data_IF_436668471452
#
_entry.id   IF_436668471452
#
_cell.length_a   1.000
_cell.length_b   1.000
_cell.length_c   1.000
_cell.angle_alpha   90.00
_cell.angle_beta   90.00
_cell.angle_gamma   90.00
#
_symmetry.space_group_name_H-M   'P 1'
#
loop_
_entity.id
_entity.type
_entity.pdbx_description
1 polymer ?
#
# COMPACT_ATOMS: atom_id res chain seq x y z
N UNK A 1 -17.40 -4.62 -19.98
CA UNK A 1 -16.21 -3.42 -20.77
C UNK A 1 -15.64 -2.78 -20.16
N UNK A 2 -14.36 -3.08 -19.31
CA UNK A 2 -13.54 -1.87 -19.77
C UNK A 2 -11.66 -2.54 -19.61
N UNK A 3 -11.47 -3.43 -19.32
CA UNK A 3 -10.25 -3.87 -18.71
C UNK A 3 -9.90 -4.54 -20.05
N UNK A 4 -9.97 -5.13 -20.45
CA UNK A 4 -9.39 -5.40 -21.85
C UNK A 4 -8.81 -4.96 -22.98
N UNK A 5 -9.19 -3.45 -22.83
CA UNK A 5 -8.81 -2.12 -23.42
C UNK A 5 -7.62 -1.38 -22.88
N UNK A 6 -6.84 -1.76 -21.81
CA UNK A 6 -6.18 -1.06 -21.11
C UNK A 6 -5.09 -0.16 -21.44
N UNK A 7 -4.75 0.72 -21.91
CA UNK A 7 -3.37 1.32 -22.63
C UNK A 7 -2.41 1.19 -21.86
N UNK A 8 -1.42 0.59 -22.93
CA UNK A 8 -0.18 0.18 -22.41
C UNK A 8 0.63 1.16 -21.72
N UNK A 9 0.47 2.35 -21.83
CA UNK A 9 1.07 3.98 -20.88
C UNK A 9 0.73 4.10 -19.57
N UNK A 10 -0.36 3.54 -19.33
CA UNK A 10 -1.23 3.28 -17.94
C UNK A 10 -0.48 2.88 -17.05
N UNK A 11 1.04 3.28 -16.24
CA UNK A 11 1.66 2.54 -15.14
C UNK A 11 0.81 2.35 -13.83
N UNK A 12 -0.07 3.29 -13.41
CA UNK A 12 -0.26 3.81 -11.84
C UNK A 12 -2.16 3.57 -12.76
N UNK A 13 -2.80 2.71 -11.33
CA UNK A 13 -3.91 3.05 -11.33
C UNK A 13 -4.48 3.08 -9.21
N UNK A 14 -4.85 3.89 -9.36
CA UNK A 14 -5.57 5.40 -8.01
C UNK A 14 -6.66 4.82 -7.77
N UNK A 15 -6.86 3.83 -6.52
CA UNK A 15 -8.82 4.16 -5.93
C UNK A 15 -8.67 4.53 -4.92
N UNK A 16 -9.29 5.77 -4.31
CA UNK A 16 -9.41 6.60 -3.95
C UNK A 16 -11.45 6.99 -3.58
N UNK A 17 -11.03 7.55 -2.36
CA UNK A 17 -12.88 7.47 -2.37
C UNK A 17 -13.36 7.26 -0.69
N UNK A 18 -14.08 7.86 -0.03
CA UNK A 18 -14.70 7.63 1.30
C UNK A 18 -14.44 6.42 1.88
N UNK A 19 -14.36 5.78 3.47
CA UNK A 19 -14.27 4.67 3.67
C UNK A 19 -15.24 3.73 3.59
N UNK A 20 -15.35 2.86 3.35
CA UNK A 20 -16.53 1.69 3.00
C UNK A 20 -17.26 1.62 1.97
N UNK A 21 -16.64 2.35 0.64
CA UNK A 21 -17.10 1.99 -0.79
C UNK A 21 -16.65 1.27 -1.58
N UNK A 22 -15.68 0.20 -0.68
CA UNK A 22 -15.55 -1.49 -1.65
C UNK A 22 -13.90 -0.41 -2.83
N UNK A 23 -13.03 0.01 -2.25
CA UNK A 23 -11.98 0.50 -2.66
C UNK A 23 -10.85 -0.50 -2.74
N UNK A 24 -10.61 -1.62 -1.23
CA UNK A 24 -9.87 -2.56 -1.65
C UNK A 24 -10.57 -4.26 -1.61
N UNK A 25 -12.32 -3.94 -2.51
CA UNK A 25 -12.67 -4.88 -3.31
C UNK A 25 -12.22 -4.75 -4.53
N UNK A 26 -12.70 -3.50 -5.50
CA UNK A 26 -12.34 -3.25 -6.63
C UNK A 26 -11.10 -3.21 -6.95
N UNK A 27 -9.79 -2.54 -5.90
CA UNK A 27 -8.64 -2.88 -6.34
C UNK A 27 -8.18 -4.15 -6.72
N UNK A 28 -7.67 -4.82 -5.77
CA UNK A 28 -8.08 -6.77 -5.73
C UNK A 28 -8.67 -7.17 -6.92
N UNK A 29 -9.87 -7.11 -7.05
CA UNK A 29 -10.44 -8.06 -8.68
C UNK A 29 -9.75 -7.58 -9.85
N UNK A 30 -9.57 -5.90 -9.60
CA UNK A 30 -8.82 -5.32 -10.70
C UNK A 30 -7.23 -5.40 -11.30
N UNK A 31 -6.25 -5.53 -9.89
CA UNK A 31 -5.29 -6.14 -10.17
C UNK A 31 -5.12 -7.90 -10.65
N UNK A 32 -6.25 -8.62 -9.94
CA UNK A 32 -6.54 -10.04 -10.22
C UNK A 32 -6.87 -10.04 -12.01
N UNK A 33 -7.50 -9.26 -12.09
CA UNK A 33 -8.21 -8.97 -13.63
C UNK A 33 -7.23 -8.74 -15.07
N UNK A 34 -6.48 -8.19 -14.30
CA UNK A 34 -4.90 -7.63 -15.20
C UNK A 34 -3.96 -8.74 -15.44
N UNK A 35 -3.75 -9.05 -14.19
CA UNK A 35 -2.41 -10.11 -14.34
C UNK A 35 -3.26 -11.62 -14.80
N UNK A 36 -4.34 -11.48 -14.94
CA UNK A 36 -4.90 -12.83 -15.51
C UNK A 36 -5.05 -12.46 -17.14
N UNK A 37 -4.71 -11.22 -17.42
CA UNK A 37 -4.41 -10.89 -18.67
C UNK A 37 -2.69 -11.34 -19.34
N UNK A 38 -2.20 -11.99 -18.30
CA UNK A 38 -0.30 -11.90 -18.57
C UNK A 38 0.24 -10.55 -18.01
N UNK A 39 -0.31 -9.98 -17.92
CA UNK A 39 0.32 -8.41 -16.91
C UNK A 39 0.95 -8.68 -16.19
N UNK A 40 1.67 -7.96 -15.75
CA UNK A 40 2.75 -7.83 -14.48
C UNK A 40 2.48 -6.83 -13.45
N UNK A 41 1.77 -7.20 -12.36
CA UNK A 41 0.79 -6.37 -11.80
C UNK A 41 1.44 -6.47 -9.86
N UNK A 42 1.57 -4.77 -9.17
CA UNK A 42 1.54 -4.95 -7.77
C UNK A 42 0.51 -4.08 -7.48
N UNK A 43 -0.14 -5.15 -6.69
CA UNK A 43 -1.23 -4.13 -5.78
C UNK A 43 -0.10 -3.72 -4.40
N UNK A 44 -0.80 -2.16 -4.75
CA UNK A 44 -0.26 -1.48 -2.49
C UNK A 44 -1.48 -1.07 -2.10
N UNK A 45 -1.20 -1.56 -0.63
CA UNK A 45 -1.66 -0.88 -0.12
C UNK A 45 -1.93 -0.19 1.04
N UNK A 46 -2.15 0.92 1.01
CA UNK A 46 -1.87 1.54 2.78
C UNK A 46 -3.28 1.78 3.32
N UNK A 47 -4.22 1.55 3.18
CA UNK A 47 -5.27 1.27 3.83
C UNK A 47 -4.88 0.59 5.31
N UNK A 48 -4.94 0.70 7.06
CA UNK A 48 -4.41 -0.38 7.52
C UNK A 48 -6.00 -0.58 8.17
N UNK A 49 -7.26 -0.36 7.54
CA UNK A 49 -8.26 -1.50 7.66
C UNK A 49 -8.93 -2.63 6.73
N UNK A 50 -7.24 -2.38 5.64
CA UNK A 50 -7.34 -3.00 4.56
C UNK A 50 -7.61 -4.54 5.01
N UNK A 51 -8.39 -5.13 4.55
CA UNK A 51 -7.82 -7.04 4.74
C UNK A 51 -7.67 -7.47 3.28
N UNK A 52 -6.48 -7.02 2.77
CA UNK A 52 -5.93 -7.55 1.10
C UNK A 52 -5.23 -8.83 1.52
N UNK A 53 -4.42 -8.70 2.46
CA UNK A 53 -4.52 -10.48 3.32
C UNK A 53 -5.19 -11.43 3.26
N UNK A 54 -6.53 -11.03 4.08
CA UNK A 54 -7.63 -11.96 3.85
C UNK A 54 -8.47 -12.50 2.25
N UNK A 55 -8.39 -11.65 1.53
CA UNK A 55 -8.70 -11.18 0.03
C UNK A 55 -7.88 -12.74 -0.94
N UNK A 56 -6.70 -12.70 -0.47
CA UNK A 56 -5.72 -13.67 -0.86
C UNK A 56 -5.52 -15.17 -0.38
N UNK A 57 -5.89 -14.98 1.09
CA UNK A 57 -5.53 -15.76 1.95
C UNK A 57 -3.82 -16.47 2.16
N UNK A 58 -3.26 -15.19 2.41
CA UNK A 58 -1.75 -14.77 2.48
C UNK A 58 -1.73 -14.02 3.12
N UNK A 59 -0.70 -13.79 4.01
CA UNK A 59 -0.10 -12.80 4.70
C UNK A 59 0.70 -12.11 4.00
N UNK A 60 0.32 -10.59 3.77
CA UNK A 60 0.52 -9.44 2.94
C UNK A 60 1.37 -8.03 3.74
N UNK A 61 2.39 -7.92 4.19
CA UNK A 61 3.22 -7.11 4.91
C UNK A 61 3.61 -6.19 4.24
N UNK A 62 4.85 -5.35 4.62
CA UNK A 62 5.65 -4.14 4.48
C UNK A 62 6.95 -4.63 3.56
N UNK A 63 6.77 -5.77 2.99
CA UNK A 63 7.64 -6.39 2.20
C UNK A 63 6.83 -6.87 0.50
N UNK A 64 7.22 -7.15 -0.43
CA UNK A 64 6.87 -7.49 -1.95
C UNK A 64 6.63 -8.79 -1.37
N UNK A 65 5.63 -9.52 -1.24
CA UNK A 65 5.07 -10.82 -1.48
C UNK A 65 4.49 -11.23 -2.54
N UNK A 66 4.89 -12.53 -3.42
CA UNK A 66 4.11 -13.10 -4.56
C UNK A 66 3.02 -13.66 -4.05
N UNK A 67 1.98 -13.94 -5.11
CA UNK A 67 0.54 -13.64 -4.85
C UNK A 67 0.55 -15.00 -5.93
N UNK A 68 1.12 -15.30 -6.89
CA UNK A 68 1.40 -16.36 -8.30
C UNK A 68 0.28 -17.47 -7.38
N UNK A 69 1.02 -18.15 -6.58
CA UNK A 69 0.85 -19.16 -5.54
C UNK A 69 -0.63 -19.44 -5.46
N UNK A 70 -0.93 -18.14 -4.79
CA UNK A 70 -2.08 -18.25 -3.88
C UNK A 70 -3.27 -18.16 -4.62
N UNK A 71 -3.20 -17.22 -5.97
CA UNK A 71 -4.24 -17.37 -7.32
C UNK A 71 -3.99 -18.14 -8.13
N UNK A 72 -2.91 -19.17 -8.26
CA UNK A 72 -3.17 -20.44 -9.06
C UNK A 72 -3.66 -21.42 -8.23
N UNK A 73 -3.90 -21.16 -7.17
CA UNK A 73 -4.49 -22.80 -5.74
C UNK A 73 -6.27 -22.25 -6.23
N UNK A 74 -6.24 -20.84 -6.02
CA UNK A 74 -7.56 -20.82 -5.89
C UNK A 74 -8.36 -20.73 -7.40
N UNK A 75 -7.61 -20.34 -8.64
CA UNK A 75 -8.56 -19.73 -10.03
C UNK A 75 -7.67 -21.36 -11.15
N UNK A 76 -6.50 -21.68 -11.02
CA UNK A 76 -6.26 -22.81 -11.62
C UNK A 76 -5.52 -21.53 -12.45
N UNK A 77 -5.02 -20.46 -13.03
CA UNK A 77 -4.71 -19.65 -13.26
C UNK A 77 -3.27 -19.01 -13.22
N UNK A 78 -2.18 -19.45 -13.97
CA UNK A 78 -1.04 -18.90 -13.37
C UNK A 78 -0.97 -17.45 -14.13
N UNK A 79 -0.33 -16.84 -12.93
CA UNK A 79 -0.51 -14.57 -12.92
C UNK A 79 1.08 -14.32 -12.80
N UNK A 80 1.23 -12.90 -12.53
CA UNK A 80 2.35 -12.39 -12.14
C UNK A 80 1.56 -11.73 -11.33
N UNK A 81 1.25 -11.56 -10.00
CA UNK A 81 1.00 -10.56 -9.34
C UNK A 81 1.50 -10.51 -7.71
N UNK A 82 2.05 -9.49 -7.41
CA UNK A 82 2.30 -8.97 -6.10
C UNK A 82 1.93 -8.25 -5.38
N UNK A 83 2.39 -8.18 -4.04
CA UNK A 83 1.03 -7.08 -3.38
C UNK A 83 2.25 -6.95 -1.82
N UNK A 84 2.07 -5.53 -1.49
CA UNK A 84 2.61 -5.06 -0.55
C UNK A 84 1.58 -4.07 0.13
N UNK A 85 1.82 -3.90 1.52
CA UNK A 85 0.92 -3.27 2.68
C UNK A 85 1.82 -2.69 3.57
N UNK A 86 1.25 -1.37 3.48
CA UNK A 86 2.52 -0.20 3.74
C UNK A 86 1.37 0.38 4.94
N UNK A 87 1.74 0.65 6.06
CA UNK A 87 1.47 0.63 7.39
C UNK A 87 1.36 2.25 7.49
N UNK A 88 1.38 3.28 7.64
CA UNK A 88 1.34 4.83 6.90
C UNK A 88 1.88 5.22 8.40
N UNK A 89 1.87 4.83 9.59
CA UNK A 89 1.89 4.91 10.82
C UNK A 89 3.63 4.41 11.06
N UNK A 90 3.49 3.18 10.75
CA UNK A 90 5.25 2.79 11.07
C UNK A 90 6.15 3.19 10.24
N UNK A 91 6.00 3.69 8.82
CA UNK A 91 6.61 4.47 7.57
C UNK A 91 6.86 5.98 8.12
N UNK A 92 5.79 6.69 8.75
CA UNK A 92 5.88 7.90 9.16
C UNK A 92 7.20 7.81 10.48
N UNK A 93 6.55 6.91 11.41
CA UNK A 93 7.54 6.92 12.12
C UNK A 93 9.21 6.23 11.84
N UNK A 94 9.38 5.64 11.06
CA UNK A 94 10.49 5.39 10.31
C UNK A 94 11.12 6.51 9.92
N UNK A 95 10.19 7.35 9.21
CA UNK A 95 10.70 8.38 8.05
C UNK A 95 11.47 9.63 9.10
N UNK A 96 11.31 9.83 11.00
CA UNK A 96 10.77 10.73 11.72
C UNK A 96 12.17 10.29 12.05
N UNK A 97 12.34 9.16 12.62
CA UNK A 97 13.31 8.59 13.36
C UNK A 97 15.00 8.63 12.37
N UNK A 98 14.47 8.44 10.98
CA UNK A 98 15.72 8.87 10.17
C UNK A 98 15.74 10.19 9.86
N UNK A 99 15.30 11.24 10.43
CA UNK A 99 15.73 12.38 10.35
C UNK A 99 16.20 12.77 11.58
N UNK A 100 15.48 12.57 12.91
CA UNK A 100 15.88 12.94 14.55
C UNK A 100 17.08 12.26 14.85
N UNK A 101 17.59 10.93 14.75
CA UNK A 101 18.36 10.39 14.92
C UNK A 101 20.14 10.91 14.91
N UNK A 102 20.38 11.82 13.44
CA UNK A 102 21.41 12.06 13.13
C UNK A 102 21.67 13.50 13.91
N UNK A 103 20.70 13.83 14.60
CA UNK A 103 20.62 15.47 15.13
C UNK A 103 20.24 15.18 16.45
N UNK A 104 19.94 14.21 17.18
CA UNK A 104 19.25 14.04 18.70
C UNK A 104 20.29 14.48 19.47
N UNK A 105 21.59 14.53 19.08
CA UNK A 105 22.61 14.95 20.15
C UNK A 105 22.89 16.10 20.08
N UNK A 106 22.62 16.77 18.70
CA UNK A 106 22.91 18.26 18.36
C UNK A 106 22.34 19.39 19.11
N UNK A 107 21.21 18.70 18.86
CA UNK A 107 19.70 19.86 19.24
C UNK A 107 19.63 19.68 20.71
N UNK A 108 18.84 20.90 21.61
CA UNK A 108 18.49 21.02 22.98
C UNK A 108 17.10 20.22 22.74
N UNK A 109 16.71 19.20 24.29
CA UNK A 109 15.94 18.79 24.65
C UNK A 109 14.29 19.19 24.19
N UNK A 110 13.73 20.75 24.27
CA UNK A 110 12.86 21.49 24.15
C UNK A 110 13.24 21.69 22.57
N UNK A 111 14.05 21.65 21.36
CA UNK A 111 13.92 22.01 19.89
C UNK A 111 13.29 20.12 19.47
N UNK A 112 14.02 19.67 19.93
CA UNK A 112 14.11 18.01 19.81
C UNK A 112 12.35 17.60 19.95
N UNK A 113 11.76 18.19 21.22
CA UNK A 113 10.49 18.06 21.48
C UNK A 113 9.42 18.62 20.87
N UNK A 114 9.73 19.72 20.32
CA UNK A 114 9.10 20.49 19.25
C UNK A 114 9.23 19.73 17.92
N UNK A 115 10.01 19.67 17.33
CA UNK A 115 10.82 18.80 15.95
C UNK A 115 9.54 17.52 16.26
N UNK A 116 10.20 16.89 17.29
CA UNK A 116 9.30 15.73 17.30
C UNK A 116 7.08 15.88 17.19
N UNK A 117 7.12 16.60 18.07
CA UNK A 117 5.24 17.35 18.04
C UNK A 117 5.04 17.23 16.47
N UNK A 118 5.76 18.60 15.47
CA UNK A 118 5.96 19.17 14.79
C UNK A 118 5.61 17.89 13.50
N UNK A 119 6.09 16.86 13.24
CA UNK A 119 6.69 15.52 12.27
C UNK A 119 5.56 14.37 12.60
N UNK A 120 4.86 14.69 14.04
CA UNK A 120 3.94 13.82 13.96
C UNK A 120 2.24 14.86 13.49
N UNK A 121 2.02 15.56 13.08
CA UNK A 121 0.70 16.26 13.16
C UNK A 121 0.11 15.18 12.08
N UNK A 122 -1.25 15.32 12.20
CA UNK A 122 -2.28 14.15 11.60
C UNK A 122 -2.02 14.53 9.91
N UNK A 123 -2.21 15.67 9.74
CA UNK A 123 -2.11 16.06 8.05
C UNK A 123 -1.31 15.46 7.54
N UNK A 124 0.25 14.93 7.91
CA UNK A 124 1.22 13.99 7.12
C UNK A 124 0.36 12.63 6.53
N UNK A 125 0.07 12.09 7.98
CA UNK A 125 -0.48 10.69 8.29
C UNK A 125 -1.56 10.30 7.08
N UNK A 126 -2.56 11.58 7.03
CA UNK A 126 -4.05 11.43 6.51
C UNK A 126 -4.05 11.49 4.57
N UNK A 127 -2.96 12.39 4.17
CA UNK A 127 -2.65 12.15 3.06
C UNK A 127 -2.47 10.52 2.52
N UNK A 128 -2.14 9.81 3.30
CA UNK A 128 -1.39 8.57 2.55
C UNK A 128 -2.08 7.55 3.20
N UNK A 129 -3.47 7.65 3.60
CA UNK A 129 -4.26 6.81 3.99
C UNK A 129 -5.28 6.62 2.90
N UNK A 130 -5.72 6.99 1.98
CA UNK A 130 -6.84 7.16 0.81
C UNK A 130 -6.19 6.17 -0.70
N UNK A 131 -4.93 5.30 -0.42
CA UNK A 131 -4.66 4.80 -1.88
C UNK A 131 -5.18 4.00 -1.45
N UNK A 132 -5.41 2.90 -2.48
CA UNK A 132 -5.51 1.41 -2.94
C UNK A 132 -4.99 1.53 -4.25
#
# INVERSE_FOLDING_TARGET
>A
MLLSQWPPTTKFLMFTGKGGVGKTTVSCATALSLATQGRKVLLVSTDPASNVAQVFGQSIGSEITALDESVARETGVKVRLDAIEIDPNMEAEKYRESILAPVRHLLPPEVLRESEETLSGSCTVEVIQQVC
#
